data_IF_809351863865
#
_entry.id   IF_809351863865
#
_cell.length_a   1.000
_cell.length_b   1.000
_cell.length_c   1.000
_cell.angle_alpha   90.00
_cell.angle_beta   90.00
_cell.angle_gamma   90.00
#
_symmetry.space_group_name_H-M   'P 1'
#
loop_
_entity.id
_entity.type
_entity.pdbx_description
1 polymer ?
#
# COMPACT_ATOMS: atom_id res chain seq x y z
N UNK A 1 -4.30 -36.48 7.79
CA UNK A 1 -3.93 -35.22 8.90
C UNK A 1 -3.68 -34.12 7.77
N UNK A 2 -4.67 -33.72 6.84
CA UNK A 2 -4.27 -32.60 5.97
C UNK A 2 -4.24 -31.27 6.90
N UNK A 3 -2.89 -31.33 7.07
CA UNK A 3 -2.56 -29.97 7.42
C UNK A 3 -2.79 -29.02 6.54
N UNK A 4 -3.99 -27.97 6.84
CA UNK A 4 -4.54 -26.96 6.64
C UNK A 4 -3.00 -25.37 7.14
N UNK A 5 -2.02 -25.81 5.91
CA UNK A 5 -1.01 -24.27 6.04
C UNK A 5 -1.68 -22.87 6.35
N UNK A 6 -2.54 -22.85 7.25
CA UNK A 6 -3.01 -21.16 8.16
C UNK A 6 -1.80 -20.45 7.19
N UNK A 7 -1.45 -20.22 6.44
CA UNK A 7 -0.11 -18.91 6.22
C UNK A 7 -1.09 -17.63 6.24
N UNK A 8 -1.78 -16.82 7.14
CA UNK A 8 -2.47 -16.02 8.00
C UNK A 8 -1.27 -14.61 7.10
N UNK A 9 -1.86 -14.31 5.61
CA UNK A 9 -1.05 -12.95 5.25
C UNK A 9 -2.22 -12.10 5.81
N UNK A 10 -1.65 -10.34 6.01
CA UNK A 10 -2.11 -8.95 6.09
C UNK A 10 -2.32 -8.48 4.79
N UNK A 11 -3.31 -7.53 4.47
CA UNK A 11 -2.85 -7.00 3.15
C UNK A 11 -3.93 -5.85 3.56
N UNK A 12 -3.33 -4.48 3.00
CA UNK A 12 -4.02 -3.47 3.11
C UNK A 12 -4.04 -2.91 2.07
N UNK A 13 -4.81 -1.41 1.93
CA UNK A 13 -5.31 -1.01 0.15
C UNK A 13 -5.52 0.32 1.08
N UNK A 14 -4.59 1.47 0.52
CA UNK A 14 -4.90 2.82 0.47
C UNK A 14 -5.23 3.53 -0.98
N UNK A 15 -6.74 4.01 -1.18
CA UNK A 15 -7.02 4.97 -2.61
C UNK A 15 -6.75 6.50 -2.33
N UNK A 16 -5.90 6.86 -2.55
CA UNK A 16 -6.03 8.81 -2.86
C UNK A 16 -7.22 9.16 -3.47
N UNK A 17 -8.03 10.20 -2.89
CA UNK A 17 -9.22 10.27 -3.41
C UNK A 17 -9.29 12.17 -3.86
N UNK A 18 -7.74 12.28 -3.24
CA UNK A 18 -7.51 14.30 -3.65
C UNK A 18 -6.33 14.01 -3.92
N UNK A 19 -5.63 14.93 -4.73
CA UNK A 19 -4.11 15.20 -5.17
C UNK A 19 -3.38 15.29 -4.05
N UNK A 20 -2.05 14.74 -4.63
CA UNK A 20 -1.01 15.19 -3.42
C UNK A 20 -0.66 16.37 -2.69
N UNK A 21 -0.99 17.26 -3.52
CA UNK A 21 -0.79 18.82 -2.91
C UNK A 21 -1.99 18.97 -2.09
N UNK A 22 -2.78 18.31 -1.91
CA UNK A 22 -4.34 18.50 -0.99
C UNK A 22 -3.13 17.47 0.41
N UNK A 23 -2.82 16.90 0.18
CA UNK A 23 -2.05 15.75 1.17
C UNK A 23 -0.76 16.77 2.14
N UNK A 24 -0.01 17.24 1.07
CA UNK A 24 0.84 17.87 1.28
C UNK A 24 0.76 19.65 2.14
N UNK A 25 -0.70 19.99 1.77
CA UNK A 25 -0.66 21.44 2.52
C UNK A 25 -1.60 21.15 3.75
N UNK A 26 -2.49 20.02 3.80
CA UNK A 26 -3.22 19.96 5.02
C UNK A 26 -2.55 19.14 6.12
N UNK A 27 -1.53 17.98 5.64
CA UNK A 27 -0.91 17.06 6.66
C UNK A 27 0.97 17.16 6.74
N UNK A 28 1.18 18.22 5.69
CA UNK A 28 2.35 19.06 6.04
C UNK A 28 3.43 17.90 4.95
N UNK A 29 2.51 16.50 4.27
CA UNK A 29 3.63 15.74 3.87
C UNK A 29 2.95 15.16 2.55
N UNK A 30 3.51 15.09 1.72
CA UNK A 30 2.49 14.18 0.26
C UNK A 30 2.93 12.11 0.87
N UNK A 31 3.50 12.30 1.78
CA UNK A 31 3.89 10.79 2.04
C UNK A 31 2.49 10.22 3.02
N UNK A 32 1.52 10.97 3.30
CA UNK A 32 0.33 10.66 3.96
C UNK A 32 0.20 9.59 3.62
N UNK A 33 -0.24 8.76 2.29
CA UNK A 33 -0.71 7.22 2.06
C UNK A 33 0.77 6.44 2.58
N UNK A 34 1.73 6.75 2.33
CA UNK A 34 2.69 5.28 2.88
C UNK A 34 3.16 5.28 4.45
N UNK A 35 2.65 6.46 4.86
CA UNK A 35 2.55 6.64 6.46
C UNK A 35 1.60 6.20 7.21
N UNK A 36 -0.06 6.00 6.33
CA UNK A 36 -0.83 5.51 6.83
C UNK A 36 -1.25 3.86 6.26
N UNK A 37 0.02 3.38 5.26
CA UNK A 37 -0.01 1.78 4.63
C UNK A 37 0.98 1.31 5.82
N UNK A 38 2.00 2.15 5.99
CA UNK A 38 2.93 1.43 7.37
C UNK A 38 2.01 0.95 8.49
N UNK A 39 1.54 2.14 9.15
CA UNK A 39 0.66 2.17 10.17
C UNK A 39 -0.32 0.71 10.02
N UNK A 40 -0.83 0.29 9.02
CA UNK A 40 -1.73 -0.47 8.27
C UNK A 40 -0.96 -1.77 8.72
N UNK A 41 0.22 -1.84 8.03
CA UNK A 41 0.81 -2.97 7.82
C UNK A 41 1.29 -3.55 9.40
N UNK A 42 1.96 -2.52 10.11
CA UNK A 42 1.92 -2.48 11.67
C UNK A 42 0.94 -3.76 12.09
N UNK A 43 0.02 -3.05 12.29
CA UNK A 43 -1.40 -3.66 12.89
C UNK A 43 -1.51 -4.91 12.48
N UNK A 44 -1.27 -5.26 11.21
CA UNK A 44 -1.41 -6.56 10.67
C UNK A 44 -0.36 -7.82 10.85
N UNK A 45 0.91 -7.36 11.92
CA UNK A 45 1.79 -7.79 11.85
C UNK A 45 2.28 -9.38 12.44
N UNK A 46 0.77 -9.39 13.24
CA UNK A 46 0.95 -11.16 13.68
C UNK A 46 0.02 -11.92 12.52
N UNK A 47 0.03 -11.21 11.42
CA UNK A 47 -0.43 -11.89 10.39
C UNK A 47 0.77 -12.01 9.02
N UNK A 48 1.58 -12.65 9.52
CA UNK A 48 3.04 -12.33 8.34
C UNK A 48 3.66 -11.69 8.99
N UNK A 49 5.09 -12.71 9.28
CA UNK A 49 6.41 -11.86 9.84
C UNK A 49 7.34 -12.33 8.94
N UNK A 50 7.36 -13.56 7.74
CA UNK A 50 8.47 -13.47 6.97
C UNK A 50 8.86 -12.73 5.67
N UNK A 51 7.71 -12.07 5.76
CA UNK A 51 7.81 -10.57 4.91
C UNK A 51 6.78 -9.29 4.41
N UNK A 52 7.05 -8.12 3.70
CA UNK A 52 6.11 -7.74 3.44
C UNK A 52 6.55 -6.84 2.42
N UNK A 53 5.24 -6.52 1.06
CA UNK A 53 5.74 -6.04 -0.09
C UNK A 53 4.43 -4.86 0.19
N UNK A 54 4.94 -3.53 -0.75
CA UNK A 54 3.96 -2.70 -1.36
C UNK A 54 4.24 -2.38 -2.49
N UNK A 55 3.28 -2.13 -3.32
CA UNK A 55 2.96 -1.63 -4.62
C UNK A 55 2.18 -0.12 -4.97
N UNK A 56 2.53 0.20 -5.74
CA UNK A 56 1.25 1.75 -5.97
C UNK A 56 1.15 1.56 -7.54
N UNK A 57 0.30 1.76 -8.19
CA UNK A 57 -0.71 2.38 -9.60
C UNK A 57 -0.79 3.41 -9.81
N UNK A 58 -0.66 3.97 -10.38
CA UNK A 58 -1.06 5.70 -11.15
C UNK A 58 -2.61 5.41 -11.60
N UNK A 59 -3.04 5.92 -11.05
CA UNK A 59 -4.47 5.66 -12.06
C UNK A 59 -4.39 6.76 -13.55
N UNK A 60 -5.29 6.49 -14.47
CA UNK A 60 -5.28 7.76 -15.60
C UNK A 60 -4.16 7.71 -16.15
N UNK A 61 -3.29 6.59 -15.94
CA UNK A 61 -1.94 6.57 -17.11
C UNK A 61 -2.47 7.00 -18.53
N UNK A 62 -1.88 7.55 -19.07
CA UNK A 62 -2.48 7.37 -20.84
C UNK A 62 -1.48 6.28 -21.75
N UNK A 63 -2.19 5.50 -22.51
CA UNK A 63 -1.30 4.93 -23.27
C UNK A 63 -0.20 4.83 -23.46
N UNK A 64 1.14 3.88 -23.48
CA UNK A 64 2.47 4.61 -24.02
C UNK A 64 2.90 4.81 -22.41
N UNK A 65 2.67 4.82 -21.10
CA UNK A 65 3.20 5.38 -20.06
C UNK A 65 2.96 4.23 -18.82
N UNK A 66 4.10 4.43 -18.17
CA UNK A 66 4.53 3.45 -16.87
C UNK A 66 2.97 3.68 -16.05
N UNK A 67 2.01 2.57 -15.52
CA UNK A 67 1.27 2.61 -14.66
C UNK A 67 1.66 2.09 -13.13
N UNK A 68 2.78 1.77 -13.39
CA UNK A 68 3.44 0.46 -12.09
C UNK A 68 4.59 0.28 -12.55
N UNK A 69 5.36 0.87 -11.53
CA UNK A 69 7.00 0.49 -11.53
C UNK A 69 7.35 -1.13 -11.29
N UNK A 70 7.81 -1.48 -12.06
CA UNK A 70 8.06 -3.16 -11.50
C UNK A 70 9.62 -3.51 -12.07
N UNK A 71 10.68 -3.93 -11.57
CA UNK A 71 11.61 -4.38 -12.19
C UNK A 71 11.94 -5.72 -11.16
#
# INVERSE_FOLDING_TARGET
>A
MEKNIHEDCGVAMIRLLKPLEYYQEKYGTWMYALNKLYLMMEKQHNRGQEGAGMASVKLDSEPGNEYMFRE
#
